data_IF_951657055448
#
_entry.id   IF_951657055448
#
_cell.length_a   1.000
_cell.length_b   1.000
_cell.length_c   1.000
_cell.angle_alpha   90.00
_cell.angle_beta   90.00
_cell.angle_gamma   90.00
#
_symmetry.space_group_name_H-M   'P 1'
#
loop_
_entity.id
_entity.type
_entity.pdbx_description
1 polymer ?
#
# COMPACT_ATOMS: atom_id res chain seq x y z
N UNK A 1 2.77 4.58 3.10
CA UNK A 1 3.38 3.43 2.76
C UNK A 1 4.97 3.29 3.50
N UNK A 2 5.70 4.29 3.38
CA UNK A 2 7.23 4.05 4.44
C UNK A 2 6.86 3.47 5.72
N UNK A 3 6.20 3.94 6.22
CA UNK A 3 5.50 3.78 7.81
C UNK A 3 5.70 2.29 7.67
N UNK A 4 4.54 1.85 6.73
CA UNK A 4 4.55 -0.08 6.35
C UNK A 4 5.58 -0.60 6.27
N UNK A 5 6.47 -0.42 5.55
CA UNK A 5 8.19 -0.64 5.05
C UNK A 5 8.66 -1.14 6.98
N UNK A 6 8.60 0.15 6.96
CA UNK A 6 9.11 0.88 8.49
C UNK A 6 9.38 -0.20 9.70
N UNK A 7 7.64 -0.38 10.10
CA UNK A 7 7.29 -1.49 10.42
C UNK A 7 7.41 -2.73 10.49
N UNK A 8 7.91 -3.19 8.74
CA UNK A 8 7.88 -4.81 8.76
C UNK A 8 9.47 -4.84 9.03
N UNK A 9 10.29 -3.69 8.47
CA UNK A 9 11.61 -4.24 8.68
C UNK A 9 12.27 -4.29 10.28
N UNK A 10 11.65 -3.59 11.04
CA UNK A 10 11.72 -3.55 12.85
C UNK A 10 10.63 -4.76 13.06
N UNK A 11 9.68 -5.50 12.67
CA UNK A 11 9.22 -6.98 12.90
C UNK A 11 10.16 -8.19 12.65
N UNK A 12 10.79 -8.08 11.18
CA UNK A 12 11.72 -8.67 10.99
C UNK A 12 13.48 -8.95 11.90
N UNK A 13 13.39 -8.11 12.30
CA UNK A 13 14.65 -7.67 13.32
C UNK A 13 14.53 -8.56 14.40
N UNK A 14 13.02 -8.45 15.23
CA UNK A 14 12.44 -9.28 16.48
C UNK A 14 12.39 -10.84 16.10
N UNK A 15 12.10 -11.23 14.86
CA UNK A 15 10.81 -12.05 14.56
C UNK A 15 11.51 -13.03 13.38
N UNK A 16 12.61 -13.89 13.60
CA UNK A 16 13.54 -14.79 12.41
C UNK A 16 12.60 -15.32 11.62
N UNK A 17 10.95 -15.88 11.66
CA UNK A 17 9.98 -16.08 10.21
C UNK A 17 10.00 -15.24 9.87
N UNK A 18 9.83 -14.22 9.75
CA UNK A 18 9.90 -12.96 8.62
C UNK A 18 10.92 -12.65 7.79
N UNK A 19 10.44 -13.22 6.65
CA UNK A 19 11.24 -13.46 5.33
C UNK A 19 10.86 -11.94 4.28
N UNK A 20 12.13 -11.26 4.76
CA UNK A 20 12.34 -9.44 4.25
C UNK A 20 12.21 -10.34 2.27
N UNK A 21 12.83 -10.89 1.76
CA UNK A 21 12.77 -11.24 0.27
C UNK A 21 11.56 -11.81 -0.20
N UNK A 22 10.41 -11.81 0.67
CA UNK A 22 9.08 -12.41 0.39
C UNK A 22 8.00 -11.61 0.96
N UNK A 23 7.79 -10.22 0.37
CA UNK A 23 7.01 -9.53 0.94
C UNK A 23 5.97 -9.03 -0.01
N UNK A 24 4.68 -9.15 0.31
CA UNK A 24 3.81 -8.92 -0.43
C UNK A 24 2.78 -8.06 -0.06
N UNK A 25 1.96 -7.39 -0.70
CA UNK A 25 0.92 -6.66 0.14
C UNK A 25 -0.30 -6.81 -0.31
N UNK A 26 -1.62 -6.64 0.37
CA UNK A 26 -3.00 -6.74 -0.04
C UNK A 26 -3.65 -5.57 0.78
N UNK A 27 -4.97 -5.34 -0.28
CA UNK A 27 -5.69 -4.56 0.84
C UNK A 27 -7.17 -4.20 -0.47
N UNK A 28 -8.23 -4.12 0.47
CA UNK A 28 -9.29 -3.38 0.12
C UNK A 28 -9.59 -1.63 0.12
N UNK A 29 -10.58 -1.72 -0.75
CA UNK A 29 -11.16 -0.14 -0.84
C UNK A 29 -10.28 0.55 -0.59
N UNK A 30 -9.60 1.83 -0.19
CA UNK A 30 -8.06 2.67 0.20
C UNK A 30 -7.13 1.61 0.25
N UNK A 31 -7.31 0.62 0.59
CA UNK A 31 -6.00 -0.43 1.01
C UNK A 31 -5.77 -1.12 -0.37
N UNK A 32 -6.62 -0.70 -1.89
CA UNK A 32 -6.25 -1.54 -2.61
C UNK A 32 -5.96 0.07 -3.62
N UNK A 33 -6.03 0.87 -3.10
CA UNK A 33 -5.17 2.03 -3.99
C UNK A 33 -3.67 1.82 -3.48
N UNK A 34 -3.43 1.64 -2.17
CA UNK A 34 -2.28 1.67 -0.78
C UNK A 34 -1.75 0.51 -1.60
N UNK A 35 -2.41 -0.61 -1.98
CA UNK A 35 -1.15 -1.90 -2.06
C UNK A 35 -0.85 -1.94 -3.88
N UNK A 36 -2.10 -0.94 -4.55
CA UNK A 36 -1.21 -0.84 -5.75
C UNK A 36 0.55 0.20 -5.95
N UNK A 37 -0.53 1.24 -5.14
CA UNK A 37 0.98 2.16 -4.77
C UNK A 37 2.26 2.00 -4.70
N UNK A 38 2.07 0.67 -3.77
CA UNK A 38 3.21 0.17 -2.85
C UNK A 38 4.07 -0.58 -3.47
N UNK A 39 3.32 -1.55 -4.65
CA UNK A 39 4.04 -2.13 -5.48
C UNK A 39 4.91 -1.48 -6.83
N UNK A 40 3.94 0.17 -7.14
CA UNK A 40 4.47 0.85 -7.94
C UNK A 40 5.71 1.48 -7.68
N UNK A 41 5.57 1.99 -6.61
CA UNK A 41 6.41 3.17 -5.71
C UNK A 41 7.94 2.58 -5.01
N UNK A 42 7.62 1.37 -4.44
CA UNK A 42 8.44 0.41 -4.04
C UNK A 42 8.83 -1.17 -4.36
N UNK A 43 8.91 -1.21 -5.36
CA UNK A 43 9.24 -2.48 -6.52
C UNK A 43 10.36 -3.52 -6.25
N UNK A 44 11.48 -2.61 -5.36
CA UNK A 44 12.23 -3.47 -4.78
C UNK A 44 11.86 -4.17 -3.75
N UNK A 45 10.98 -3.73 -2.97
CA UNK A 45 10.47 -4.10 -1.47
C UNK A 45 9.72 -4.95 -1.74
N UNK A 46 8.53 -4.64 -2.35
CA UNK A 46 6.70 -5.07 -2.86
C UNK A 46 6.66 -6.69 -3.88
N UNK A 47 7.37 -8.24 -3.86
CA UNK A 47 7.33 -8.45 -4.39
C UNK A 47 5.83 -8.85 -5.67
N UNK A 48 4.49 -8.78 -4.82
CA UNK A 48 3.24 -9.14 -4.99
C UNK A 48 2.42 -8.01 -4.34
N UNK A 49 1.31 -7.53 -5.36
CA UNK A 49 0.46 -6.98 -4.68
C UNK A 49 -0.66 -7.60 -5.18
N UNK A 50 -2.33 -6.98 -4.36
CA UNK A 50 -3.75 -7.43 -4.71
C UNK A 50 -4.01 -6.88 -4.48
N UNK A 51 -4.69 -5.89 -5.23
CA UNK A 51 -5.68 -4.64 -5.18
C UNK A 51 -7.08 -5.01 -5.66
N UNK A 52 -7.92 -4.73 -4.23
CA UNK A 52 -9.15 -4.91 -4.32
C UNK A 52 -10.08 -3.91 -3.88
N UNK A 53 -10.71 -3.49 -5.37
CA UNK A 53 -12.14 -2.51 -5.22
C UNK A 53 -11.27 -1.03 -4.93
N UNK A 54 -9.85 -0.89 -5.39
CA UNK A 54 -9.11 0.37 -5.31
C UNK A 54 -9.62 1.68 -5.79
N UNK A 55 -9.23 2.68 -5.58
CA UNK A 55 -9.64 4.06 -6.33
C UNK A 55 -8.49 4.79 -7.02
N UNK A 56 -8.29 4.01 -7.78
CA UNK A 56 -7.03 4.42 -8.95
C UNK A 56 -7.35 5.45 -9.86
N UNK A 57 -8.50 5.80 -10.06
CA UNK A 57 -8.58 7.39 -10.93
C UNK A 57 -9.76 8.35 -9.37
N UNK A 58 -8.64 9.15 -8.92
CA UNK A 58 -9.37 9.83 -7.97
C UNK A 58 -10.59 10.90 -9.03
N UNK A 59 -10.34 11.27 -10.08
CA UNK A 59 -11.20 12.06 -10.60
C UNK A 59 -12.41 11.79 -10.73
N UNK A 60 -12.72 10.41 -10.43
CA UNK A 60 -14.35 9.65 -10.86
C UNK A 60 -14.40 9.05 -9.60
N UNK A 61 -13.80 9.70 -8.38
CA UNK A 61 -14.02 8.88 -7.16
C UNK A 61 -14.94 9.91 -6.18
N UNK A 62 -15.61 9.60 -5.06
CA UNK A 62 -16.50 10.86 -4.37
C UNK A 62 -15.44 12.18 -4.35
N UNK A 63 -16.61 13.09 -4.74
CA UNK A 63 -16.49 14.55 -4.84
C UNK A 63 -15.72 14.96 -3.03
N UNK A 64 -17.03 14.59 -2.55
CA UNK A 64 -16.51 15.40 -1.14
C UNK A 64 -15.25 14.23 -0.63
N UNK A 65 -14.70 13.39 -1.11
CA UNK A 65 -13.51 13.01 -0.57
C UNK A 65 -12.40 13.24 -1.23
N UNK A 66 -12.51 13.16 -2.33
CA UNK A 66 -11.08 14.83 -3.38
C UNK A 66 -11.48 15.70 -2.55
N UNK A 67 -12.53 16.72 -2.35
CA UNK A 67 -12.21 18.21 -1.72
C UNK A 67 -12.11 18.40 -0.51
N UNK A 68 -12.08 16.98 0.83
CA UNK A 68 -11.31 17.37 1.90
C UNK A 68 -9.96 16.95 1.86
N UNK A 69 -9.87 15.28 0.90
CA UNK A 69 -8.21 14.90 1.38
C UNK A 69 -7.19 15.30 -0.15
N UNK A 70 -7.68 15.51 -1.41
CA UNK A 70 -6.91 15.45 -2.53
C UNK A 70 -6.40 17.41 -2.46
N UNK A 71 -7.80 18.25 -1.95
CA UNK A 71 -8.09 19.47 -2.42
C UNK A 71 -8.94 19.86 -3.21
N UNK A 72 -9.09 21.15 -3.66
CA UNK A 72 -10.02 21.87 -5.26
C UNK A 72 -8.94 20.99 -6.27
#
# INVERSE_FOLDING_TARGET
IPDQIAAIRQLAARHACIDLDRVGVWGHSGGGYASTRAILAYPDFYRVAVSQAGNHDNRSYEDDWGEWWQGP
#
